data_IF_699865966528
#
_entry.id   IF_699865966528
#
_cell.length_a   1.000
_cell.length_b   1.000
_cell.length_c   1.000
_cell.angle_alpha   90.00
_cell.angle_beta   90.00
_cell.angle_gamma   90.00
#
_symmetry.space_group_name_H-M   'P 1'
#
loop_
_entity.id
_entity.type
_entity.pdbx_description
1 polymer ?
#
# COMPACT_ATOMS: atom_id res chain seq x y z
N UNK A 1 10.58 14.47 -3.56
CA UNK A 1 10.01 13.53 -3.76
C UNK A 1 11.45 12.65 -3.49
N UNK A 2 11.69 11.73 -2.22
CA UNK A 2 12.53 11.13 -1.85
C UNK A 2 11.98 9.82 -2.19
N UNK A 3 13.00 9.70 -3.49
CA UNK A 3 12.81 8.06 -4.45
C UNK A 3 13.02 6.72 -3.52
N UNK A 4 13.90 6.83 -2.62
CA UNK A 4 14.50 5.67 -1.61
C UNK A 4 13.42 5.35 -0.89
N UNK A 5 12.73 6.32 -0.04
CA UNK A 5 11.78 6.11 0.90
C UNK A 5 10.48 5.42 0.30
N UNK A 6 10.11 5.86 -0.65
CA UNK A 6 9.19 5.33 -1.89
C UNK A 6 9.38 3.71 -2.13
N UNK A 7 10.45 3.36 -2.20
CA UNK A 7 10.93 1.84 -2.45
C UNK A 7 11.25 1.36 -1.27
N UNK A 8 11.48 1.80 -0.34
CA UNK A 8 11.55 1.36 0.50
C UNK A 8 9.79 0.68 1.34
N UNK A 9 9.09 1.70 1.26
CA UNK A 9 7.91 1.76 1.27
C UNK A 9 6.94 0.63 0.20
N UNK A 10 7.24 0.52 -0.72
CA UNK A 10 6.60 -0.35 -1.68
C UNK A 10 7.31 -1.93 -1.54
N UNK A 11 8.74 -1.81 -0.81
CA UNK A 11 8.86 -3.40 -1.01
C UNK A 11 8.77 -4.28 0.63
N UNK A 12 8.38 -3.25 1.48
CA UNK A 12 7.63 -3.93 3.06
C UNK A 12 6.10 -4.02 2.58
N UNK A 13 5.56 -3.47 1.70
CA UNK A 13 4.19 -3.50 1.25
C UNK A 13 4.08 -4.78 0.52
N UNK A 14 5.43 -5.27 -0.73
CA UNK A 14 5.17 -6.34 -1.25
C UNK A 14 5.39 -7.84 -0.14
N UNK A 15 6.29 -7.57 0.58
CA UNK A 15 6.51 -8.52 1.74
C UNK A 15 5.27 -8.84 2.68
N UNK A 16 4.41 -8.18 3.06
CA UNK A 16 3.63 -8.52 3.43
C UNK A 16 2.39 -9.18 2.47
N UNK A 17 1.90 -8.42 1.45
CA UNK A 17 0.89 -9.19 0.37
C UNK A 17 2.16 -10.62 0.25
N UNK A 18 3.08 -10.87 0.15
CA UNK A 18 3.70 -12.09 -0.57
C UNK A 18 3.17 -13.12 0.75
N UNK A 19 3.66 -13.06 2.16
CA UNK A 19 3.09 -13.05 3.41
C UNK A 19 1.34 -13.63 3.28
N UNK A 20 0.78 -12.96 2.94
CA UNK A 20 -0.54 -12.94 3.15
C UNK A 20 -0.88 -14.03 2.06
N UNK A 21 -0.59 -13.88 0.71
CA UNK A 21 -0.80 -14.94 -0.24
C UNK A 21 -0.23 -16.43 0.06
N UNK A 22 1.23 -16.27 0.68
CA UNK A 22 1.33 -17.68 1.19
C UNK A 22 0.32 -18.20 2.01
N UNK A 23 -0.20 -17.12 3.22
CA UNK A 23 -1.41 -17.77 4.00
C UNK A 23 -2.80 -17.82 3.81
N UNK A 24 -3.13 -17.83 2.51
CA UNK A 24 -3.99 -17.88 2.18
C UNK A 24 -5.16 -16.70 2.06
N UNK A 25 -4.56 -15.77 2.34
CA UNK A 25 -5.47 -14.26 3.04
C UNK A 25 -5.14 -13.25 1.21
N UNK A 26 -6.90 -13.29 1.14
CA UNK A 26 -6.82 -12.34 -0.07
C UNK A 26 -6.89 -10.67 -0.51
N UNK A 27 -6.56 -10.08 0.92
CA UNK A 27 -6.31 -8.41 1.24
C UNK A 27 -5.27 -8.28 2.45
N UNK A 28 -4.84 -7.23 2.46
CA UNK A 28 -4.28 -6.46 3.33
C UNK A 28 -4.65 -5.37 3.69
N UNK A 29 -4.89 -5.11 5.18
CA UNK A 29 -5.51 -3.93 5.46
C UNK A 29 -3.99 -2.95 6.81
N UNK A 30 -3.66 -1.87 5.83
CA UNK A 30 -2.70 -1.16 6.98
C UNK A 30 -2.85 0.56 7.13
N UNK A 31 -2.60 0.93 8.06
CA UNK A 31 -2.26 2.59 8.78
C UNK A 31 -1.01 2.62 7.54
N UNK A 32 -1.32 3.73 6.80
CA UNK A 32 -0.38 4.46 6.00
C UNK A 32 -0.25 5.62 6.62
N UNK A 33 0.68 5.93 7.90
CA UNK A 33 1.69 6.99 8.05
C UNK A 33 2.40 7.65 7.35
N UNK A 34 1.58 8.58 6.08
CA UNK A 34 2.92 9.31 5.40
C UNK A 34 1.48 10.52 4.99
N UNK A 35 2.03 11.46 5.34
CA UNK A 35 1.26 12.72 5.16
C UNK A 35 1.79 13.56 3.91
N UNK A 36 2.70 13.03 2.61
CA UNK A 36 2.86 13.38 1.89
C UNK A 36 1.98 13.16 0.45
N UNK A 37 0.88 13.80 0.19
CA UNK A 37 0.46 13.84 -0.40
C UNK A 37 0.91 13.00 -2.33
N UNK A 38 2.06 13.35 -2.84
CA UNK A 38 2.52 12.73 -3.86
C UNK A 38 2.64 11.42 -3.60
N UNK A 39 3.55 11.09 -2.16
CA UNK A 39 3.93 9.95 -2.03
C UNK A 39 2.61 8.69 -1.93
N UNK A 40 1.41 9.45 -1.22
CA UNK A 40 0.07 8.71 -1.68
C UNK A 40 -0.39 8.33 -2.43
N UNK A 41 -0.43 9.24 -3.93
CA UNK A 41 -0.76 9.22 -5.14
C UNK A 41 0.51 7.99 -5.69
N UNK A 42 1.27 8.38 -5.65
CA UNK A 42 2.23 7.38 -6.24
C UNK A 42 2.57 5.70 -5.80
N UNK A 43 1.83 5.83 -4.61
CA UNK A 43 1.81 4.49 -4.20
C UNK A 43 0.06 3.74 -4.55
N UNK A 44 -0.84 4.67 -4.66
CA UNK A 44 -1.90 4.32 -4.95
C UNK A 44 -2.20 3.88 -6.64
N UNK A 45 -0.93 5.06 -7.42
CA UNK A 45 -1.06 4.73 -9.12
C UNK A 45 -0.55 3.23 -8.94
N UNK A 46 1.23 3.03 -8.51
CA UNK A 46 1.69 1.67 -8.50
C UNK A 46 0.89 0.31 -7.86
N UNK A 47 -0.35 0.45 -7.05
CA UNK A 47 -1.01 -0.66 -7.05
C UNK A 47 -1.81 -0.32 -8.30
N UNK A 48 -2.38 0.38 -8.33
CA UNK A 48 -3.36 0.28 -9.77
C UNK A 48 -2.67 -0.31 -10.98
N UNK A 49 -1.56 -0.08 -11.46
CA UNK A 49 -0.68 -0.78 -12.30
C UNK A 49 -0.49 -2.12 -12.33
N UNK A 50 -0.57 -2.83 -10.96
CA UNK A 50 -0.44 -3.81 -10.35
C UNK A 50 -0.86 -4.50 -10.67
N UNK A 51 -2.38 -4.67 -10.60
CA UNK A 51 -3.56 -5.04 -10.92
C UNK A 51 -4.39 -5.05 -9.57
N UNK A 52 -3.98 -4.63 -8.27
CA UNK A 52 -4.93 -4.48 -6.78
C UNK A 52 -5.95 -3.95 -7.24
N UNK A 53 -7.18 -4.04 -6.26
CA UNK A 53 -7.95 -3.56 -5.90
C UNK A 53 -7.27 -2.29 -4.52
N UNK A 54 -7.24 -1.12 -4.48
CA UNK A 54 -7.05 -0.91 -3.16
C UNK A 54 -8.06 0.53 -2.99
N UNK A 55 -8.22 0.49 -1.43
CA UNK A 55 -9.01 1.83 -1.05
C UNK A 55 -8.38 2.19 -0.10
N UNK A 56 -8.63 3.85 0.16
CA UNK A 56 -7.76 4.76 1.51
C UNK A 56 -9.15 4.78 2.09
N UNK A 57 -9.15 4.81 2.88
CA UNK A 57 -10.22 5.47 3.89
C UNK A 57 -9.48 6.54 4.50
N UNK A 58 -9.63 7.61 4.56
CA UNK A 58 -9.06 8.92 5.14
C UNK A 58 -10.23 9.27 6.22
N UNK A 59 -9.91 9.31 7.95
CA UNK A 59 -10.05 9.91 8.99
C UNK A 59 -9.37 10.15 10.13
N UNK A 60 -9.16 10.07 11.46
CA UNK A 60 -8.13 9.98 12.59
C UNK A 60 -6.65 9.28 12.34
N UNK A 61 -6.65 8.29 11.08
CA UNK A 61 -5.61 7.81 10.17
C UNK A 61 -6.31 7.45 8.99
N UNK A 62 -5.18 7.38 8.42
CA UNK A 62 -5.15 6.64 6.67
C UNK A 62 -5.00 5.43 7.18
N UNK A 63 -6.20 4.19 6.95
CA UNK A 63 -6.62 3.13 6.45
C UNK A 63 -6.56 2.90 4.78
N UNK A 64 -5.60 2.40 4.36
CA UNK A 64 -5.20 1.42 2.93
C UNK A 64 -5.64 -0.13 2.95
N UNK A 65 -6.25 0.00 2.11
CA UNK A 65 -6.53 -1.91 2.02
C UNK A 65 -6.10 -2.33 0.67
N UNK A 66 -5.62 -3.18 0.44
CA UNK A 66 -5.01 -4.03 -0.82
C UNK A 66 -5.24 -5.21 -0.93
N UNK A 67 -6.24 -5.35 -2.10
CA UNK A 67 -6.88 -6.86 -2.14
C UNK A 67 -6.49 -7.23 -3.49
N UNK A 68 -6.46 -8.83 -3.79
CA UNK A 68 -5.78 -9.16 -5.66
C UNK A 68 -6.59 -10.37 -5.69
#
# INVERSE_FOLDING_TARGET
>A
MNLEFVNDQKRKILDNINYAKESNINKVSAILMCNDKEVQKELLSWFVIEGYKVSLIKDEVNILTIEW
#
